data_IF_042474413782
#
_entry.id   IF_042474413782
#
_cell.length_a   1.000
_cell.length_b   1.000
_cell.length_c   1.000
_cell.angle_alpha   90.00
_cell.angle_beta   90.00
_cell.angle_gamma   90.00
#
_symmetry.space_group_name_H-M   'P 1'
#
loop_
_entity.id
_entity.type
_entity.pdbx_description
1 polymer ?
#
# COMPACT_ATOMS: atom_id res chain seq x y z
N UNK A 1 24.38 -14.33 7.57
CA UNK A 1 23.56 -13.30 7.37
C UNK A 1 22.32 -12.89 8.35
N UNK A 2 22.11 -11.33 8.09
CA UNK A 2 21.03 -10.91 9.18
C UNK A 2 19.34 -11.58 9.04
N UNK A 3 18.41 -11.18 9.71
CA UNK A 3 16.83 -11.53 9.57
C UNK A 3 16.61 -10.40 8.28
N UNK A 4 17.44 -9.36 8.32
CA UNK A 4 16.94 -9.03 7.54
C UNK A 4 17.69 -8.70 6.10
N UNK A 5 18.34 -9.53 5.83
CA UNK A 5 19.27 -9.93 4.03
C UNK A 5 17.83 -11.65 4.53
N UNK A 6 18.17 -12.05 5.13
CA UNK A 6 17.06 -13.56 4.82
C UNK A 6 15.48 -13.05 4.01
N UNK A 7 15.33 -12.02 4.76
CA UNK A 7 13.66 -11.73 4.21
C UNK A 7 13.79 -11.15 3.07
N UNK A 8 15.36 -10.48 2.34
CA UNK A 8 15.10 -9.13 0.86
C UNK A 8 15.44 -10.56 0.13
N UNK A 9 16.41 -11.62 0.58
CA UNK A 9 16.38 -12.84 -0.09
C UNK A 9 15.50 -13.42 -0.69
N UNK A 10 14.37 -13.93 0.22
CA UNK A 10 13.37 -14.77 0.09
C UNK A 10 12.10 -13.91 -0.53
N UNK A 11 12.11 -12.52 -0.79
CA UNK A 11 11.07 -11.58 -1.47
C UNK A 11 11.83 -11.36 -2.65
N UNK A 12 12.91 -11.40 -3.10
CA UNK A 12 13.73 -11.16 -4.20
C UNK A 12 13.46 -12.67 -5.21
N UNK A 13 13.04 -14.08 -4.31
CA UNK A 13 12.86 -15.35 -4.93
C UNK A 13 11.26 -15.38 -5.32
N UNK A 14 10.50 -14.75 -4.57
CA UNK A 14 8.95 -14.29 -4.73
C UNK A 14 8.37 -15.51 -3.85
N UNK A 15 9.08 -16.14 -3.14
CA UNK A 15 8.38 -17.26 -2.28
C UNK A 15 8.05 -16.69 -1.00
N UNK A 16 8.47 -14.78 -0.78
CA UNK A 16 7.61 -13.96 0.06
C UNK A 16 6.75 -13.21 -0.25
N UNK A 17 5.95 -12.72 0.20
CA UNK A 17 4.95 -11.48 -0.26
C UNK A 17 4.81 -10.59 1.06
N UNK A 18 5.12 -9.40 0.92
CA UNK A 18 5.28 -8.27 2.15
C UNK A 18 3.49 -7.42 1.74
N UNK A 19 2.88 -7.93 2.71
CA UNK A 19 1.85 -6.99 2.30
C UNK A 19 1.94 -5.79 4.03
N UNK A 20 1.43 -4.66 2.90
CA UNK A 20 1.28 -3.26 3.57
C UNK A 20 -0.08 -2.97 4.03
N UNK A 21 -0.38 -2.15 5.40
CA UNK A 21 -1.80 -1.78 5.75
C UNK A 21 -1.76 -0.57 4.98
N UNK A 22 -2.40 -0.55 3.77
CA UNK A 22 -1.79 0.98 3.16
C UNK A 22 -3.13 2.30 3.52
N UNK A 23 -4.34 1.69 4.18
CA UNK A 23 -5.51 2.28 4.65
C UNK A 23 -4.51 3.08 6.28
N UNK A 24 -3.62 2.55 6.90
CA UNK A 24 -2.90 3.00 7.81
C UNK A 24 -1.75 4.15 7.42
N UNK A 25 -1.15 3.70 6.43
CA UNK A 25 0.06 4.30 5.67
C UNK A 25 -0.21 5.68 4.61
N UNK A 26 -1.64 5.20 4.13
CA UNK A 26 -2.19 6.48 3.45
C UNK A 26 -3.15 7.63 4.21
N UNK A 27 -2.87 7.83 5.56
CA UNK A 27 -3.13 8.89 6.32
C UNK A 27 -2.23 9.67 6.95
N UNK A 28 -2.42 11.07 7.68
CA UNK A 28 -1.75 12.27 7.91
C UNK A 28 -0.94 11.65 9.13
N UNK A 29 0.20 12.29 9.29
CA UNK A 29 1.25 11.50 10.42
C UNK A 29 2.31 10.74 9.90
N UNK A 30 1.67 9.88 8.70
CA UNK A 30 2.65 8.68 8.11
C UNK A 30 4.16 9.40 7.13
N UNK A 31 5.06 8.83 6.92
CA UNK A 31 6.07 9.39 6.36
C UNK A 31 5.78 9.39 5.21
N UNK A 32 5.16 8.23 4.57
CA UNK A 32 4.72 8.01 3.04
C UNK A 32 3.50 8.80 2.49
N UNK A 33 2.61 9.75 3.71
CA UNK A 33 1.31 10.14 3.41
C UNK A 33 2.24 11.24 2.38
N UNK A 34 1.22 11.47 1.34
CA UNK A 34 1.05 12.53 0.59
C UNK A 34 -0.20 13.22 0.02
N UNK A 35 -0.64 14.41 0.93
CA UNK A 35 -1.64 15.49 0.98
C UNK A 35 -2.02 15.63 -0.88
N UNK A 36 -0.98 15.95 -1.96
CA UNK A 36 -1.75 16.57 -3.02
C UNK A 36 -1.85 15.46 -3.53
N UNK A 37 -1.30 13.89 -3.63
CA UNK A 37 -1.94 13.12 -4.25
C UNK A 37 -3.62 12.51 -3.72
N UNK A 38 -3.70 12.36 -2.63
CA UNK A 38 -4.78 12.53 -2.44
C UNK A 38 -5.94 13.25 -2.78
N UNK A 39 -5.53 15.02 -2.49
CA UNK A 39 -6.95 15.90 -2.27
C UNK A 39 -6.59 16.90 -4.08
N UNK A 40 -5.71 16.59 -4.65
CA UNK A 40 -5.63 17.65 -5.72
C UNK A 40 -6.57 16.54 -6.70
N UNK A 41 -6.85 15.42 -6.92
CA UNK A 41 -7.45 15.11 -8.07
C UNK A 41 -9.24 15.36 -7.48
N UNK A 42 -9.69 14.79 -6.53
CA UNK A 42 -11.19 15.11 -6.14
C UNK A 42 -11.39 16.46 -6.24
N UNK A 43 -10.21 17.35 -5.77
CA UNK A 43 -10.65 19.07 -5.77
C UNK A 43 -10.85 19.20 -7.59
N UNK A 44 -9.48 19.13 -8.23
CA UNK A 44 -10.30 19.11 -9.71
C UNK A 44 -11.31 18.91 -9.98
N UNK A 45 -11.57 17.74 -10.02
CA UNK A 45 -12.71 17.37 -10.45
C UNK A 45 -14.69 17.89 -9.82
N UNK A 46 -14.60 18.07 -8.41
CA UNK A 46 -15.18 19.11 -8.17
C UNK A 46 -15.09 20.44 -8.39
N UNK A 47 -14.57 21.61 -8.93
CA UNK A 47 -13.65 22.49 -9.61
C UNK A 47 -14.49 22.73 -10.98
N UNK A 48 -14.20 21.29 -11.26
CA UNK A 48 -14.72 21.65 -13.26
C UNK A 48 -15.61 20.81 -13.28
N UNK A 49 -16.72 20.25 -12.32
CA UNK A 49 -17.84 19.76 -12.14
C UNK A 49 -18.98 21.10 -11.84
N UNK A 50 -18.61 22.22 -10.61
CA UNK A 50 -19.03 23.39 -10.52
C UNK A 50 -18.75 24.40 -12.02
N UNK A 51 -18.03 24.28 -12.69
CA UNK A 51 -17.61 25.27 -13.51
C UNK A 51 -18.22 25.04 -14.76
N UNK A 52 -18.85 23.64 -14.91
CA UNK A 52 -19.73 23.49 -16.19
C UNK A 52 -21.06 23.35 -15.96
N UNK A 53 -21.37 23.04 -14.37
CA UNK A 53 -22.74 23.75 -13.84
C UNK A 53 -22.88 25.06 -13.87
N UNK A 54 -22.25 26.02 -13.77
CA UNK A 54 -22.30 27.41 -14.04
C UNK A 54 -22.50 27.93 -15.67
N UNK A 55 -21.59 27.09 -16.36
CA UNK A 55 -21.40 27.95 -17.82
C UNK A 55 -22.59 27.11 -18.70
N UNK A 56 -22.37 25.81 -18.39
CA UNK A 56 -23.49 24.94 -19.13
C UNK A 56 -24.41 24.29 -18.70
N UNK A 57 -24.83 23.63 -18.12
CA UNK A 57 -25.63 22.81 -17.31
C UNK A 57 -25.85 22.34 -16.34
N UNK A 58 -26.39 21.68 -15.06
CA UNK A 58 -26.41 21.01 -14.17
C UNK A 58 -26.34 19.78 -14.46
N UNK A 59 -27.48 19.42 -15.43
CA UNK A 59 -27.19 17.73 -15.86
C UNK A 59 -25.20 17.48 -16.62
N UNK A 60 -24.96 18.69 -16.94
CA UNK A 60 -23.63 18.38 -17.35
C UNK A 60 -22.68 18.44 -16.18
N UNK A 61 -22.57 19.20 -15.67
CA UNK A 61 -21.88 18.95 -14.66
C UNK A 61 -22.16 18.36 -13.78
N UNK A 62 -22.83 17.62 -13.31
CA UNK A 62 -23.46 16.04 -12.99
C UNK A 62 -22.62 14.87 -13.73
N UNK A 63 -23.08 14.38 -14.46
CA UNK A 63 -22.10 13.88 -15.56
C UNK A 63 -20.98 13.42 -15.40
N UNK A 64 -20.43 14.48 -15.68
CA UNK A 64 -18.76 15.17 -15.75
C UNK A 64 -18.60 14.69 -14.20
N UNK A 65 -19.12 15.13 -13.23
CA UNK A 65 -18.92 14.67 -11.93
C UNK A 65 -18.64 13.03 -11.41
N UNK A 66 -19.85 12.38 -11.83
CA UNK A 66 -20.25 10.97 -12.04
C UNK A 66 -18.98 10.56 -12.56
N UNK A 67 -19.24 10.81 -14.15
CA UNK A 67 -17.83 9.89 -14.93
C UNK A 67 -16.62 10.07 -13.85
N UNK A 68 -16.17 11.30 -13.86
CA UNK A 68 -15.01 11.89 -13.14
C UNK A 68 -14.76 10.91 -11.94
N UNK A 69 -15.57 11.20 -11.15
CA UNK A 69 -15.49 9.72 -9.38
C UNK A 69 -15.38 8.32 -10.35
N UNK A 70 -15.78 8.17 -11.26
CA UNK A 70 -15.94 6.63 -11.78
C UNK A 70 -14.30 6.35 -11.79
N UNK A 71 -14.24 6.90 -13.06
CA UNK A 71 -12.53 7.20 -13.40
C UNK A 71 -11.47 7.41 -12.41
N UNK A 72 -11.76 8.67 -11.40
CA UNK A 72 -10.60 8.22 -10.13
C UNK A 72 -10.77 7.16 -9.31
N UNK A 73 -11.88 6.29 -8.75
CA UNK A 73 -11.65 5.09 -8.03
C UNK A 73 -11.25 4.15 -8.96
N UNK A 74 -11.72 4.21 -10.33
CA UNK A 74 -11.15 2.79 -10.94
C UNK A 74 -9.67 2.60 -11.41
N UNK A 75 -8.95 3.97 -12.06
CA UNK A 75 -7.92 4.38 -12.74
C UNK A 75 -6.83 4.75 -11.60
N UNK A 76 -7.44 6.04 -10.91
CA UNK A 76 -6.40 6.88 -10.22
C UNK A 76 -6.00 6.27 -8.76
N UNK A 77 -7.12 6.08 -7.93
CA UNK A 77 -6.78 5.06 -6.60
C UNK A 77 -5.76 3.92 -6.97
N UNK A 78 -5.79 2.82 -7.70
CA UNK A 78 -5.00 1.76 -7.60
C UNK A 78 -3.45 2.34 -8.06
N UNK A 79 -3.39 3.64 -8.49
CA UNK A 79 -1.96 3.83 -8.85
C UNK A 79 -1.49 4.95 -7.37
N UNK A 80 -2.52 5.18 -6.67
CA UNK A 80 -2.10 5.49 -5.33
C UNK A 80 -1.85 5.29 -4.19
N UNK A 81 -2.27 3.81 -4.66
CA UNK A 81 -2.02 2.70 -3.48
C UNK A 81 -0.91 1.66 -3.54
N UNK A 82 -0.59 1.41 -5.25
CA UNK A 82 0.49 1.25 -5.42
C UNK A 82 2.07 2.14 -5.05
N UNK A 83 1.81 3.35 -4.75
CA UNK A 83 2.94 3.96 -4.66
C UNK A 83 2.82 4.60 -3.86
N UNK A 84 1.60 4.13 -2.21
CA UNK A 84 2.11 4.21 -0.85
C UNK A 84 2.77 2.99 -0.84
N UNK A 85 2.40 1.75 -1.54
CA UNK A 85 3.07 0.72 -0.87
C UNK A 85 4.85 0.49 -1.84
N UNK A 86 5.30 0.96 -2.49
CA UNK A 86 6.17 1.04 -2.77
C UNK A 86 7.06 1.87 -2.13
N UNK A 87 6.61 2.96 -1.52
CA UNK A 87 7.28 4.27 -0.53
C UNK A 87 7.12 3.02 0.92
N UNK A 88 6.25 2.72 1.37
CA UNK A 88 6.03 1.72 2.73
C UNK A 88 7.56 0.86 2.49
N UNK A 89 7.16 -0.48 1.38
CA UNK A 89 8.27 -1.07 1.40
C UNK A 89 9.80 -0.59 1.66
N UNK A 90 10.21 0.54 0.78
CA UNK A 90 11.40 0.66 0.65
C UNK A 90 11.56 1.59 2.14
N UNK A 91 11.30 2.28 2.20
CA UNK A 91 11.11 2.79 3.60
C UNK A 91 11.47 1.45 4.77
N UNK A 92 10.34 0.39 4.89
CA UNK A 92 10.63 -0.47 6.19
C UNK A 92 11.77 -1.61 5.27
N UNK A 93 11.97 -1.42 4.03
CA UNK A 93 12.95 -2.27 3.97
C UNK A 93 14.22 -1.66 3.96
N UNK A 94 14.39 -0.51 4.09
CA UNK A 94 15.94 0.24 4.47
C UNK A 94 16.82 -0.37 6.31
N UNK A 95 15.48 -0.02 6.78
CA UNK A 95 16.48 -0.58 8.24
C UNK A 95 16.02 -1.58 9.06
N UNK A 96 16.28 -2.33 9.74
CA UNK A 96 15.51 -3.51 10.34
C UNK A 96 14.62 -2.83 11.44
N UNK A 97 15.33 -1.98 12.32
CA UNK A 97 14.30 -1.03 13.41
C UNK A 97 13.08 -0.07 12.64
N UNK A 98 13.24 -0.26 11.57
CA UNK A 98 11.81 0.87 10.97
C UNK A 98 10.93 -0.54 10.62
N UNK A 99 11.40 -1.55 9.88
CA UNK A 99 10.76 -2.48 10.03
C UNK A 99 9.92 -3.42 11.62
N UNK A 100 10.98 -3.52 12.51
CA UNK A 100 10.08 -3.74 13.77
C UNK A 100 9.48 -3.18 14.17
N UNK A 101 9.19 -1.58 13.84
CA UNK A 101 8.34 -0.66 14.18
C UNK A 101 6.94 -0.46 13.41
N UNK A 102 7.11 -0.82 12.30
CA UNK A 102 5.67 -0.64 11.56
C UNK A 102 5.39 -2.30 11.44
N UNK A 103 5.98 -3.46 12.20
CA UNK A 103 5.65 -4.71 12.40
C UNK A 103 5.32 -4.72 13.21
N UNK A 104 5.25 -4.20 14.97
CA UNK A 104 4.62 -3.65 16.02
C UNK A 104 3.94 -3.25 16.25
N UNK A 105 3.15 -2.16 14.86
CA UNK A 105 2.09 -1.32 14.64
C UNK A 105 1.22 -1.88 14.18
N UNK A 106 1.27 -3.15 13.21
CA UNK A 106 0.32 -4.10 12.41
C UNK A 106 0.05 -2.94 11.28
N UNK A 107 1.28 -2.54 10.45
CA UNK A 107 1.17 -2.01 9.25
C UNK A 107 1.68 -2.82 8.41
N UNK A 108 2.54 -4.11 8.91
CA UNK A 108 2.73 -4.62 8.07
C UNK A 108 2.45 -6.25 8.03
N UNK A 109 2.30 -7.16 7.52
CA UNK A 109 2.11 -8.88 7.42
C UNK A 109 2.63 -9.67 6.31
N UNK A 110 3.03 -10.37 6.59
CA UNK A 110 4.13 -11.56 5.70
C UNK A 110 3.35 -12.58 4.90
N UNK A 111 3.30 -12.62 3.67
CA UNK A 111 2.41 -14.15 3.08
C UNK A 111 3.58 -14.94 2.73
N UNK A 112 3.78 -15.84 3.25
CA UNK A 112 4.09 -17.05 2.35
C UNK A 112 3.92 -18.14 1.51
N UNK A 113 3.78 -18.33 0.54
CA UNK A 113 3.41 -19.97 -0.13
C UNK A 113 4.70 -20.74 -0.31
N UNK A 114 3.88 -21.74 0.47
CA UNK A 114 5.04 -23.27 0.37
C UNK A 114 4.95 -23.85 -0.71
N UNK A 115 6.20 -24.74 -1.24
CA UNK A 115 6.12 -25.56 -2.00
C UNK A 115 4.86 -26.74 -2.30
N UNK A 116 4.23 -27.10 -0.93
CA UNK A 116 3.04 -28.04 -1.03
C UNK A 116 2.04 -27.78 -1.02
N UNK A 117 1.78 -26.03 -1.53
CA UNK A 117 0.62 -25.24 -1.92
C UNK A 117 -0.02 -24.79 -0.46
N UNK A 118 0.37 -25.22 0.69
CA UNK A 118 0.10 -24.60 1.94
C UNK A 118 0.69 -22.58 2.04
N UNK A 119 -0.25 -21.79 2.34
CA UNK A 119 0.18 -20.75 2.33
C UNK A 119 -0.11 -20.19 3.90
N UNK A 120 1.15 -19.33 4.31
CA UNK A 120 1.36 -19.19 5.95
C UNK A 120 1.51 -17.77 5.92
N UNK A 121 0.61 -16.90 6.94
CA UNK A 121 0.53 -15.67 7.19
C UNK A 121 1.02 -15.35 8.30
N UNK A 122 2.27 -14.45 8.37
CA UNK A 122 2.55 -13.63 9.56
C UNK A 122 2.11 -12.40 9.98
N UNK A 123 1.52 -12.06 10.92
CA UNK A 123 0.98 -10.75 11.08
C UNK A 123 1.65 -10.48 12.54
N UNK A 124 1.53 -9.06 12.95
CA UNK A 124 1.92 -8.31 14.74
C UNK A 124 2.10 -9.24 15.31
N UNK A 125 1.22 -10.26 15.28
CA UNK A 125 1.29 -11.09 16.60
C UNK A 125 2.55 -12.40 16.79
N UNK A 126 2.84 -12.56 15.52
CA UNK A 126 3.75 -13.39 15.04
C UNK A 126 5.29 -12.67 15.49
N UNK A 127 6.41 -13.61 15.74
CA UNK A 127 7.44 -13.01 15.50
C UNK A 127 7.91 -13.24 13.97
N UNK A 128 8.42 -12.36 13.24
CA UNK A 128 8.54 -12.25 11.82
C UNK A 128 9.64 -12.80 11.70
N UNK A 129 10.84 -12.65 12.75
CA UNK A 129 12.33 -13.57 12.63
C UNK A 129 11.86 -14.85 12.38
N UNK A 130 11.70 -15.20 13.64
CA UNK A 130 11.55 -16.62 13.56
C UNK A 130 10.45 -17.00 12.37
N UNK A 131 9.71 -16.34 11.79
CA UNK A 131 9.07 -16.90 10.82
C UNK A 131 10.12 -16.48 9.16
N UNK A 132 10.69 -16.01 8.95
CA UNK A 132 11.43 -15.64 8.20
C UNK A 132 13.04 -16.64 8.58
N UNK A 133 13.10 -16.86 9.56
CA UNK A 133 14.37 -18.17 9.66
C UNK A 133 13.57 -19.48 9.04
N UNK A 134 12.80 -19.77 9.77
CA UNK A 134 11.94 -21.11 9.57
C UNK A 134 11.66 -21.19 7.86
N UNK A 135 11.29 -20.12 7.14
CA UNK A 135 10.87 -20.09 5.92
C UNK A 135 12.39 -20.22 4.95
N UNK A 136 13.34 -19.54 5.49
CA UNK A 136 14.53 -19.57 4.95
C UNK A 136 15.27 -21.26 5.18
N UNK A 137 15.18 -21.69 5.85
CA UNK A 137 15.74 -23.00 6.21
C UNK A 137 15.05 -24.23 6.48
N UNK A 138 13.52 -23.81 5.91
CA UNK A 138 12.76 -25.15 4.86
C UNK A 138 12.82 -24.88 3.45
N UNK A 139 13.27 -23.89 2.84
CA UNK A 139 13.06 -23.63 1.59
C UNK A 139 14.30 -24.04 0.85
#
# INVERSE_FOLDING_TARGET
>A
MTDMEKLRALLAQDRLKLGVHIRKMNSPGSPVYRTAENIVVPALLVVASLLVTRFVHFYAGFALLAVGCWYWLYRIMPKVKDGVFDRTSALVLSDERQFDLYWRTGVLSLFAEMPDGTRRAAARKDDWRAFVSELYDNG
#
